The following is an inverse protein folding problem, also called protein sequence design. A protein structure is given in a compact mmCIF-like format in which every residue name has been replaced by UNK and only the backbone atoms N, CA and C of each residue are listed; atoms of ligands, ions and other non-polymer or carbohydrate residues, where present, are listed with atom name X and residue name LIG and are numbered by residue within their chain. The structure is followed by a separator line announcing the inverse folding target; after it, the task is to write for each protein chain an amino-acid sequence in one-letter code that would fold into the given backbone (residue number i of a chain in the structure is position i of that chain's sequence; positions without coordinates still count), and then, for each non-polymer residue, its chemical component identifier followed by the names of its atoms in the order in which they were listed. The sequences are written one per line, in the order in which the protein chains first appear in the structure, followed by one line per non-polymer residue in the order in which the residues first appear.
data_IF_005994732218
#
_entry.id   IF_005994732218
#
_cell.length_a   1.000
_cell.length_b   1.000
_cell.length_c   1.000
_cell.angle_alpha   90.00
_cell.angle_beta   90.00
_cell.angle_gamma   90.00
#
_symmetry.space_group_name_H-M   'P 1'
#
loop_
_entity.id
_entity.type
_entity.pdbx_description
1 polymer ?
#
# COMPACT_ATOMS: atom_id res chain seq x y z
N UNK A 1 3.72 10.26 -0.26
CA UNK A 1 4.03 9.59 -1.85
C UNK A 1 2.78 8.74 -2.05
N UNK A 2 2.36 9.21 -3.65
CA UNK A 2 1.37 7.89 -3.99
C UNK A 2 1.67 7.60 -5.37
N UNK A 3 1.64 6.60 -5.50
CA UNK A 3 1.55 5.82 -7.22
C UNK A 3 0.71 4.83 -7.51
N UNK A 4 1.33 4.31 -8.79
CA UNK A 4 0.05 3.32 -9.69
C UNK A 4 0.72 1.85 -9.02
N UNK A 5 0.43 1.18 -9.55
CA UNK A 5 0.81 -0.04 -9.50
C UNK A 5 -0.41 -1.23 -11.17
N UNK A 6 0.59 -1.69 -11.93
CA UNK A 6 -0.67 -1.84 -13.09
C UNK A 6 -0.33 -3.42 -13.36
N UNK A 7 -1.23 -3.87 -13.94
CA UNK A 7 -0.96 -5.42 -14.06
C UNK A 7 -1.47 -5.62 -15.36
N UNK A 8 -0.76 -5.64 -16.32
CA UNK A 8 -0.47 -5.39 -17.72
C UNK A 8 -0.55 -4.27 -18.10
N UNK A 9 -2.03 -3.93 -18.80
CA UNK A 9 -2.38 -2.72 -19.34
C UNK A 9 -3.34 -1.57 -18.31
N UNK A 10 -3.30 -2.57 -17.52
CA UNK A 10 -4.78 -2.11 -16.46
C UNK A 10 -3.85 -1.29 -15.01
N UNK A 11 -4.76 -0.57 -14.85
CA UNK A 11 -4.19 -0.08 -13.07
C UNK A 11 -4.83 -0.91 -11.89
N UNK A 12 -4.14 -1.49 -11.44
CA UNK A 12 -4.60 -3.10 -10.45
C UNK A 12 -4.50 -2.44 -8.97
N UNK A 13 -3.95 -1.36 -8.85
CA UNK A 13 -3.81 -1.32 -7.06
C UNK A 13 -3.13 0.64 -7.41
N UNK A 14 -3.74 1.20 -6.25
CA UNK A 14 -2.80 2.35 -5.92
C UNK A 14 -2.10 2.11 -4.05
N UNK A 15 -1.14 2.99 -4.31
CA UNK A 15 0.01 2.85 -2.81
C UNK A 15 0.20 4.07 -2.44
N UNK A 16 -0.12 4.02 -1.00
CA UNK A 16 0.15 5.73 -0.06
C UNK A 16 1.62 5.39 0.50
N UNK A 17 2.87 5.82 0.40
CA UNK A 17 3.79 5.56 1.11
C UNK A 17 3.89 6.80 1.98
N UNK A 18 3.80 6.84 3.40
CA UNK A 18 4.31 7.77 4.72
C UNK A 18 5.67 7.69 4.53
N UNK A 19 6.62 8.11 4.28
CA UNK A 19 7.79 8.18 4.85
C UNK A 19 8.54 9.11 6.01
N UNK A 20 8.75 8.66 7.03
CA UNK A 20 9.15 10.08 7.99
C UNK A 20 10.50 9.91 8.58
N UNK A 21 11.31 11.03 8.30
CA UNK A 21 12.50 11.12 8.55
C UNK A 21 13.04 10.56 9.78
N UNK A 22 12.84 9.96 10.33
CA UNK A 22 13.10 9.29 11.83
C UNK A 22 14.17 8.11 11.55
N UNK A 23 15.15 8.01 12.65
CA UNK A 23 16.11 7.16 12.84
C UNK A 23 15.45 5.81 12.68
N UNK A 24 14.47 4.97 12.62
CA UNK A 24 14.02 3.92 12.50
C UNK A 24 13.84 3.21 10.80
N UNK A 25 14.20 4.28 9.82
CA UNK A 25 14.00 3.79 8.52
C UNK A 25 12.95 3.11 8.05
N UNK A 26 12.17 3.21 8.75
CA UNK A 26 10.36 2.59 8.52
C UNK A 26 10.00 3.54 7.22
N UNK A 27 8.95 2.43 6.41
CA UNK A 27 8.26 3.16 5.32
C UNK A 27 7.07 2.31 5.98
N UNK A 28 5.72 3.24 5.96
CA UNK A 28 4.78 2.89 6.17
C UNK A 28 4.03 2.87 4.82
N UNK A 29 2.91 1.52 3.78
CA UNK A 29 2.49 1.64 3.19
C UNK A 29 0.85 1.65 3.33
N UNK A 30 -0.12 2.28 2.90
CA UNK A 30 -1.39 1.85 2.41
C UNK A 30 -1.71 1.31 0.53
N UNK A 31 -1.96 0.15 0.69
CA UNK A 31 -2.09 -0.17 -0.46
C UNK A 31 -3.55 -0.44 -0.90
N UNK A 32 -4.42 0.34 -1.54
CA UNK A 32 -5.71 -0.47 -2.08
C UNK A 32 -5.74 -0.89 -3.25
N UNK A 33 -6.49 -2.30 -3.26
CA UNK A 33 -6.80 -3.17 -4.18
C UNK A 33 -7.84 -3.33 -4.77
N UNK A 34 -8.10 -3.13 -6.26
CA UNK A 34 -9.68 -3.06 -6.67
C UNK A 34 -9.61 -2.70 -8.20
N UNK A 35 -10.59 -2.13 -8.77
CA UNK A 35 -11.06 -2.06 -10.51
C UNK A 35 -10.74 -0.52 -10.28
N UNK A 36 -9.60 -0.21 -11.18
CA UNK A 36 -9.57 1.48 -11.75
C UNK A 36 -10.18 1.68 -12.87
N UNK A 37 -11.76 1.66 -12.53
CA UNK A 37 -12.12 2.41 -14.02
C UNK A 37 -11.69 4.12 -14.20
N UNK A 38 -11.13 4.13 -15.50
CA UNK A 38 -10.89 5.77 -16.15
C UNK A 38 -11.72 6.48 -15.80
N UNK A 39 -13.48 5.80 -16.43
CA UNK A 39 -14.55 6.25 -16.55
C UNK A 39 -15.84 6.70 -15.07
N UNK A 40 -15.02 5.89 -14.24
CA UNK A 40 -15.63 5.89 -12.88
C UNK A 40 -14.38 5.88 -11.56
N UNK A 41 -14.03 7.38 -11.28
CA UNK A 41 -12.95 7.07 -10.52
C UNK A 41 -13.22 7.27 -8.85
N UNK A 42 -14.64 6.87 -8.47
CA UNK A 42 -15.54 6.99 -7.53
C UNK A 42 -16.28 5.53 -7.38
N UNK A 43 -16.04 4.77 -7.88
CA UNK A 43 -16.57 3.32 -8.24
C UNK A 43 -15.19 2.22 -7.30
N UNK A 44 -15.63 2.41 -5.84
CA UNK A 44 -14.78 2.16 -5.28
C UNK A 44 -15.57 0.67 -4.34
N UNK A 45 -16.20 -0.33 -5.22
CA UNK A 45 -16.96 -0.95 -4.62
C UNK A 45 -16.31 -2.36 -4.20
N UNK A 46 -15.23 -2.52 -4.86
CA UNK A 46 -14.60 -3.80 -4.86
C UNK A 46 -13.00 -3.68 -4.49
N UNK A 47 -12.99 -2.16 -3.71
CA UNK A 47 -11.44 -1.38 -3.19
C UNK A 47 -11.73 -2.19 -1.61
N UNK A 48 -10.14 -3.05 -1.85
CA UNK A 48 -9.49 -3.32 -0.51
C UNK A 48 -8.27 -2.38 0.22
N UNK A 49 -8.39 -2.10 0.98
CA UNK A 49 -7.28 -1.32 1.48
C UNK A 49 -6.51 -2.15 2.61
N UNK A 50 -5.14 -1.89 2.52
CA UNK A 50 -4.54 -3.15 3.05
C UNK A 50 -3.19 -2.11 3.98
N UNK A 51 -2.64 -2.65 4.96
CA UNK A 51 -1.64 -1.10 5.19
C UNK A 51 -0.50 -2.16 5.69
N UNK A 52 0.64 -2.02 5.45
CA UNK A 52 2.14 -2.31 6.48
C UNK A 52 2.98 -1.23 7.11
N UNK A 53 3.89 -1.91 7.77
CA UNK A 53 5.41 -1.31 8.01
C UNK A 53 6.71 -1.86 7.36
N UNK A 54 7.43 -1.66 6.73
CA UNK A 54 8.46 -1.74 6.28
C UNK A 54 9.73 -1.43 7.08
N UNK A 55 10.53 -2.09 7.16
CA UNK A 55 11.76 -1.79 7.45
C UNK A 55 13.20 -3.02 6.69
N UNK A 56 14.07 -2.40 7.00
CA UNK A 56 15.51 -3.57 6.67
C UNK A 56 15.53 -4.74 6.93
N UNK A 57 14.51 -4.88 8.11
CA UNK A 57 14.81 -6.74 8.73
C UNK A 57 13.51 -7.16 8.83
N UNK A 58 12.11 -6.57 7.66
CA UNK A 58 11.04 -7.01 7.16
C UNK A 58 9.71 -6.34 7.11
N UNK A 59 8.89 -7.01 7.08
CA UNK A 59 7.89 -6.49 6.78
C UNK A 59 6.56 -7.23 7.49
N UNK A 60 5.56 -6.25 8.29
CA UNK A 60 3.74 -6.49 8.98
C UNK A 60 2.93 -5.87 8.57
N UNK A 61 2.13 -6.81 8.35
CA UNK A 61 0.62 -5.69 7.90
C UNK A 61 0.18 -5.04 9.59
N UNK A 62 -0.46 -4.29 9.33
CA UNK A 62 -0.86 -3.25 10.67
C UNK A 62 -2.50 -2.94 10.05
N UNK A 63 -3.20 -2.54 11.05
CA UNK A 63 -4.60 -1.55 11.05
C UNK A 63 -5.03 -0.96 9.89
N UNK A 64 -5.66 -0.53 8.62
CA UNK A 64 -5.57 0.24 7.87
C UNK A 64 -6.44 1.86 7.85
N UNK A 65 -6.56 2.44 7.16
CA UNK A 65 -5.34 2.68 6.73
C UNK A 65 -4.32 3.85 7.88
N UNK A 66 -2.75 4.19 8.01
CA UNK A 66 -2.16 4.50 8.54
C UNK A 66 -1.19 5.74 7.72
N UNK A 67 -1.42 5.95 6.48
CA UNK A 67 -0.83 6.72 5.68
C UNK A 67 -1.49 8.27 5.24
N UNK A 68 -2.78 8.01 5.37
CA UNK A 68 -3.78 8.97 4.82
C UNK A 68 -5.26 8.85 5.64
N UNK A 69 -5.15 10.17 6.39
CA UNK A 69 -6.32 10.68 6.91
C UNK A 69 -7.72 11.38 5.73
N UNK A 70 -8.77 11.14 6.15
CA UNK A 70 -9.41 12.54 5.36
C UNK A 70 -9.71 11.83 3.73
N UNK A 71 -9.05 10.98 3.06
CA UNK A 71 -9.91 10.69 1.51
C UNK A 71 -10.69 9.35 1.54
N UNK A 72 -12.15 9.21 1.49
CA UNK A 72 -13.45 8.14 2.06
C UNK A 72 -13.66 7.69 0.86
N UNK A 73 -14.01 7.63 -0.26
CA UNK A 73 -14.45 6.90 -1.05
C UNK A 73 -13.19 6.20 -1.84
N UNK A 74 -12.04 6.77 -2.61
CA UNK A 74 -11.51 6.09 -3.12
C UNK A 74 -10.74 4.38 -2.13
N UNK A 75 -11.00 4.10 -0.88
CA UNK A 75 -10.28 3.59 0.11
C UNK A 75 -10.95 2.21 0.23
N UNK A 76 -12.06 2.16 -0.41
CA UNK A 76 -13.20 0.89 -0.24
C UNK A 76 -13.33 0.40 1.21
N UNK A 77 -13.07 -0.58 1.47
CA UNK A 77 -12.88 -1.64 2.27
C UNK A 77 -11.51 -1.55 3.26
N UNK A 78 -11.82 -0.97 4.22
CA UNK A 78 -10.14 -1.06 5.42
C UNK A 78 -10.00 -2.46 6.12
N UNK A 79 -9.30 -2.74 6.13
CA UNK A 79 -8.99 -4.22 6.70
C UNK A 79 -8.39 -3.52 8.01
N UNK A 80 -8.56 -4.26 9.22
CA UNK A 80 -7.81 -4.34 10.20
C UNK A 80 -6.60 -5.38 10.06
N UNK A 81 -5.49 -5.53 10.80
CA UNK A 81 -4.27 -6.85 10.72
C UNK A 81 -5.18 -7.84 10.65
N UNK A 82 -5.94 -8.11 11.47
CA UNK A 82 -6.59 -9.75 11.37
C UNK A 82 -7.38 -10.45 10.19
N UNK A 83 -8.08 -9.36 9.56
CA UNK A 83 -8.64 -9.41 8.40
C UNK A 83 -7.78 -9.57 7.34
N UNK A 84 -7.13 -7.95 7.64
CA UNK A 84 -6.15 -8.20 6.22
C UNK A 84 -5.47 -9.81 6.37
N UNK A 85 -4.89 -10.73 7.04
CA UNK A 85 -3.96 -11.45 7.13
C UNK A 85 -5.05 -13.30 6.72
N UNK A 86 -6.43 -12.52 6.86
CA UNK A 86 -7.21 -13.86 6.16
C UNK A 86 -7.62 -12.92 5.19
N UNK A 87 -7.14 -12.24 4.48
CA UNK A 87 -8.07 -11.96 2.90
C UNK A 87 -7.27 -12.89 2.03
N UNK A 88 -8.15 -13.06 1.01
CA UNK A 88 -7.79 -13.52 0.16
C UNK A 88 -6.70 -13.16 -0.87
N UNK A 89 -7.02 -11.89 -1.27
CA UNK A 89 -5.59 -10.92 -1.93
C UNK A 89 -4.37 -10.39 -1.13
N UNK A 90 -3.82 -11.44 0.16
CA UNK A 90 -2.94 -11.33 0.79
C UNK A 90 -1.86 -11.19 0.16
N UNK A 91 -1.54 -12.20 -0.78
CA UNK A 91 -0.70 -12.62 -1.73
C UNK A 91 -0.37 -11.50 -2.67
N UNK A 92 -1.55 -10.58 -3.28
CA UNK A 92 -1.06 -10.09 -4.14
C UNK A 92 -0.47 -8.62 -3.70
N UNK A 93 -1.20 -8.03 -2.31
CA UNK A 93 -0.85 -7.28 -1.44
C UNK A 93 0.59 -7.30 -0.96
N UNK A 94 1.44 -9.08 -0.55
CA UNK A 94 2.50 -8.49 -0.65
C UNK A 94 3.51 -8.41 -1.53
N UNK A 95 2.99 -8.68 -3.11
CA UNK A 95 3.77 -8.55 -3.98
C UNK A 95 3.87 -7.16 -4.41
N UNK A 96 2.64 -6.48 -4.12
CA UNK A 96 2.29 -4.87 -4.59
C UNK A 96 3.83 -4.24 -3.68
N UNK A 97 3.82 -4.84 -2.37
CA UNK A 97 4.68 -4.75 -1.09
C UNK A 97 6.13 -4.25 -1.65
N UNK A 98 6.29 -5.72 -2.35
CA UNK A 98 7.98 -6.05 -2.79
C UNK A 98 8.37 -5.53 -3.68
N UNK A 99 7.24 -5.00 -4.47
CA UNK A 99 7.67 -4.10 -6.04
C UNK A 99 7.52 -2.63 -5.72
N UNK A 100 6.87 -2.52 -5.02
CA UNK A 100 7.02 -0.81 -4.47
C UNK A 100 8.17 -0.84 -3.79
N UNK A 101 8.66 -1.18 -2.65
CA UNK A 101 10.16 -1.57 -1.85
C UNK A 101 11.54 -1.86 -2.86
N UNK A 102 10.96 -2.03 -3.74
CA UNK A 102 12.36 -2.84 -4.99
C UNK A 102 12.46 -1.24 -6.06
N UNK A 103 11.38 -0.85 -6.76
CA UNK A 103 10.97 -0.14 -7.61
C UNK A 103 11.01 1.31 -7.03
N UNK A 104 10.38 1.67 -6.28
CA UNK A 104 10.21 3.73 -5.97
C UNK A 104 11.32 3.70 -5.21
N UNK A 105 12.10 4.81 -6.01
CA UNK A 105 12.97 4.73 -5.06
C UNK A 105 13.55 5.83 -3.99
N UNK A 106 12.17 6.77 -3.69
CA UNK A 106 11.98 7.53 -2.50
C UNK A 106 11.64 6.04 -1.34
N UNK A 107 10.68 5.12 -1.84
CA UNK A 107 10.63 4.20 -0.33
C UNK A 107 12.08 3.21 -0.23
N UNK A 108 12.51 2.70 -1.54
CA UNK A 108 13.88 1.94 -1.10
C UNK A 108 15.04 2.82 -0.72
N UNK A 109 14.98 3.96 -0.72
CA UNK A 109 16.01 5.07 -0.40
C UNK A 109 15.66 5.13 1.94
N UNK A 110 14.41 5.09 1.89
CA UNK A 110 13.72 5.29 3.30
C UNK A 110 13.74 3.77 3.99
N UNK A 111 13.65 3.06 3.36
CA UNK A 111 14.15 1.60 4.18
C UNK A 111 15.40 1.58 4.15
N UNK A 112 16.39 1.30 3.30
CA UNK A 112 17.45 1.52 2.75
C UNK A 112 18.91 2.12 3.18
N UNK A 113 18.70 3.59 3.40
CA UNK A 113 19.61 4.37 3.43
C UNK A 113 20.42 4.27 4.75
N UNK A 114 21.00 3.60 4.90
CA UNK A 114 21.45 3.43 6.38
C UNK A 114 21.78 2.21 6.45
N UNK A 115 21.41 1.16 6.16
CA UNK A 115 22.33 -0.55 6.10
C UNK A 115 23.63 -0.38 5.65
#
# INVERSE_FOLDING_TARGET
MTGFVYNGADAHAIYYAACHGHPEHEARLDVVIGSWCADDPDDAGDHVTFSCRVTSDGSAAVDAPVAVEGRAGMFGHKLDRESALANPRLADFWRIVDLVVVEDPTVHAQVYAGS
#
